data_IF_771533644693
#
_entry.id   IF_771533644693
#
_cell.length_a   1.000
_cell.length_b   1.000
_cell.length_c   1.000
_cell.angle_alpha   90.00
_cell.angle_beta   90.00
_cell.angle_gamma   90.00
#
_symmetry.space_group_name_H-M   'P 1'
#
loop_
_entity.id
_entity.type
_entity.pdbx_description
1 polymer ?
#
# COMPACT_ATOMS: atom_id res chain seq x y z
N UNK A 1 11.79 -12.64 -1.12
CA UNK A 1 11.20 -13.21 -1.74
C UNK A 1 9.74 -12.23 -1.64
N UNK A 2 9.09 -11.83 -2.27
CA UNK A 2 8.55 -10.76 -2.60
C UNK A 2 6.84 -12.16 -2.48
N UNK A 3 5.84 -11.53 -2.09
CA UNK A 3 4.58 -12.70 -2.21
C UNK A 3 3.78 -11.62 -3.33
N UNK A 4 3.26 -13.04 -3.90
CA UNK A 4 3.13 -13.42 -5.05
C UNK A 4 3.56 -13.36 -6.73
N UNK A 5 5.53 -13.43 -6.05
CA UNK A 5 6.38 -13.38 -7.33
C UNK A 5 7.45 -14.40 -6.68
N UNK A 6 7.26 -14.85 -5.39
CA UNK A 6 8.16 -15.87 -4.72
C UNK A 6 9.20 -16.67 -6.28
N UNK A 7 8.56 -17.14 -6.96
CA UNK A 7 9.10 -18.26 -7.65
C UNK A 7 10.39 -17.26 -8.78
N UNK A 8 9.53 -16.32 -9.03
CA UNK A 8 10.25 -15.54 -10.06
C UNK A 8 11.85 -14.66 -9.24
N UNK A 9 11.31 -14.31 -8.10
CA UNK A 9 12.80 -13.82 -7.26
C UNK A 9 13.39 -14.58 -6.61
N UNK A 10 12.90 -15.94 -6.42
CA UNK A 10 13.93 -17.04 -6.08
C UNK A 10 15.00 -17.39 -7.68
N UNK A 11 14.43 -17.61 -8.79
CA UNK A 11 14.87 -17.73 -10.15
C UNK A 11 16.18 -16.61 -10.88
N UNK A 12 15.16 -15.65 -10.39
CA UNK A 12 16.38 -14.35 -10.78
C UNK A 12 16.66 -12.97 -9.52
N UNK A 13 17.40 -13.88 -8.69
CA UNK A 13 17.49 -12.73 -7.46
C UNK A 13 17.95 -11.92 -7.85
N UNK A 14 17.63 -10.38 -7.46
CA UNK A 14 18.89 -9.03 -7.66
C UNK A 14 19.93 -9.54 -6.80
N UNK A 15 19.92 -10.17 -5.53
CA UNK A 15 21.23 -10.47 -4.58
C UNK A 15 20.76 -11.44 -3.71
N UNK A 16 21.51 -12.08 -3.38
CA UNK A 16 21.14 -13.35 -2.05
C UNK A 16 22.16 -12.98 -1.38
N UNK A 17 22.25 -13.01 0.15
CA UNK A 17 23.04 -12.91 1.30
C UNK A 17 22.65 -14.00 2.19
N UNK A 18 24.09 -14.16 2.33
CA UNK A 18 24.21 -15.61 3.04
C UNK A 18 25.04 -15.32 4.39
N UNK A 19 24.16 -15.46 5.75
CA UNK A 19 24.84 -15.65 6.67
C UNK A 19 25.62 -16.72 7.18
N UNK A 20 26.86 -17.29 7.66
CA UNK A 20 27.71 -18.23 7.49
C UNK A 20 28.97 -18.24 8.76
N UNK A 21 29.33 -19.05 9.79
CA UNK A 21 29.92 -18.98 10.30
C UNK A 21 31.36 -20.00 9.71
N UNK A 22 31.19 -20.39 9.26
CA UNK A 22 32.45 -21.62 8.33
C UNK A 22 32.52 -21.61 6.92
N UNK A 23 33.61 -21.50 6.51
CA UNK A 23 34.32 -22.04 5.14
C UNK A 23 33.41 -22.79 4.24
N UNK A 24 33.07 -24.03 5.58
CA UNK A 24 32.29 -25.11 4.24
C UNK A 24 31.18 -24.72 4.04
N UNK A 25 30.50 -24.04 4.64
CA UNK A 25 29.21 -23.53 4.81
C UNK A 25 29.04 -22.41 3.46
N UNK A 26 30.31 -21.81 3.15
CA UNK A 26 30.08 -20.23 2.53
C UNK A 26 30.27 -21.13 0.87
N UNK A 27 31.50 -22.45 0.83
CA UNK A 27 31.87 -23.18 -0.55
C UNK A 27 30.03 -23.93 -1.00
N UNK A 28 29.71 -24.71 0.10
CA UNK A 28 28.27 -25.02 -0.73
C UNK A 28 27.22 -24.30 -0.45
N UNK A 29 27.01 -23.04 -0.22
CA UNK A 29 26.01 -21.58 -0.62
C UNK A 29 26.70 -21.20 -1.88
N UNK A 30 28.03 -21.26 -2.14
CA UNK A 30 28.49 -20.49 -3.24
C UNK A 30 27.76 -21.48 -4.44
N UNK A 31 27.82 -22.93 -4.75
CA UNK A 31 27.68 -23.52 -5.41
C UNK A 31 26.09 -23.68 -5.70
N UNK A 32 25.47 -23.63 -4.42
CA UNK A 32 24.20 -23.87 -4.87
C UNK A 32 23.29 -22.95 -5.13
N UNK A 33 24.00 -21.72 -5.27
CA UNK A 33 23.22 -20.07 -5.75
C UNK A 33 24.05 -19.84 -7.14
N UNK A 34 24.82 -20.66 -7.33
CA UNK A 34 25.56 -19.89 -8.61
C UNK A 34 24.78 -20.42 -9.91
N UNK A 35 24.09 -21.33 -10.12
CA UNK A 35 23.25 -21.39 -11.24
C UNK A 35 22.45 -20.22 -10.99
N UNK A 36 21.88 -19.83 -10.21
CA UNK A 36 20.76 -18.60 -10.25
C UNK A 36 20.94 -17.46 -10.52
N UNK A 37 22.39 -17.24 -10.71
CA UNK A 37 23.59 -15.58 -11.10
C UNK A 37 24.08 -15.93 -11.68
N UNK A 38 23.67 -16.49 -12.88
CA UNK A 38 24.84 -16.22 -13.95
C UNK A 38 24.76 -14.87 -14.72
N UNK A 39 23.90 -14.49 -15.01
CA UNK A 39 23.87 -13.00 -15.57
C UNK A 39 24.39 -11.24 -14.56
N UNK A 40 24.81 -11.56 -13.05
CA UNK A 40 24.47 -10.79 -11.84
C UNK A 40 25.04 -11.19 -11.15
N UNK A 41 26.09 -11.84 -10.85
CA UNK A 41 26.88 -12.72 -9.33
C UNK A 41 26.84 -11.56 -8.20
N UNK A 42 25.54 -11.48 -7.81
CA UNK A 42 25.53 -10.29 -6.27
C UNK A 42 25.50 -11.52 -5.16
N UNK A 43 26.12 -12.69 -4.62
CA UNK A 43 26.37 -13.28 -3.86
C UNK A 43 26.91 -12.76 -2.69
N UNK A 44 26.37 -12.44 -1.23
CA UNK A 44 27.10 -11.48 -0.21
C UNK A 44 27.28 -12.40 0.90
N UNK A 45 28.28 -12.66 1.30
CA UNK A 45 28.48 -13.74 2.19
C UNK A 45 28.89 -12.29 3.41
N UNK A 46 28.46 -12.94 5.06
CA UNK A 46 28.94 -12.14 5.83
C UNK A 46 28.62 -13.26 7.25
N UNK A 47 28.63 -12.94 8.46
CA UNK A 47 28.13 -13.11 9.64
C UNK A 47 26.71 -13.12 9.61
N UNK A 48 26.16 -13.78 10.70
CA UNK A 48 24.97 -14.51 10.73
C UNK A 48 23.70 -13.19 11.56
N UNK A 49 24.32 -12.73 12.33
CA UNK A 49 23.65 -11.13 12.52
C UNK A 49 23.26 -10.21 11.63
N UNK A 50 24.44 -9.48 11.17
CA UNK A 50 24.45 -9.21 9.93
C UNK A 50 23.61 -9.15 8.52
N UNK A 51 23.37 -10.71 8.49
CA UNK A 51 22.70 -11.13 7.53
C UNK A 51 21.18 -10.93 7.75
N UNK A 52 20.53 -11.29 9.35
CA UNK A 52 19.19 -10.86 9.85
C UNK A 52 19.10 -9.46 9.57
N UNK A 53 20.07 -8.24 9.87
CA UNK A 53 19.93 -7.09 9.98
C UNK A 53 19.70 -6.44 8.72
N UNK A 54 20.36 -6.97 7.51
CA UNK A 54 20.09 -6.26 6.48
C UNK A 54 18.88 -6.50 5.90
N UNK A 55 18.26 -7.77 6.01
CA UNK A 55 16.48 -7.83 5.63
C UNK A 55 15.55 -7.21 5.88
N UNK A 56 15.66 -6.74 7.87
CA UNK A 56 14.98 -6.07 7.93
C UNK A 56 15.78 -4.17 8.02
N UNK A 57 16.59 -4.28 8.17
CA UNK A 57 17.16 -2.76 7.48
C UNK A 57 16.75 -2.23 5.77
N UNK A 58 16.71 -2.79 5.30
CA UNK A 58 16.24 -3.02 3.86
C UNK A 58 14.79 -2.61 3.47
N UNK A 59 13.99 -3.73 4.31
CA UNK A 59 12.38 -3.35 4.04
C UNK A 59 11.73 -2.19 5.06
N UNK A 60 12.77 -1.73 6.52
CA UNK A 60 12.48 -0.64 7.16
C UNK A 60 12.95 1.24 6.24
N UNK A 61 13.86 0.79 5.05
CA UNK A 61 14.27 1.84 3.97
C UNK A 61 12.86 1.78 3.46
N UNK A 62 12.59 0.89 2.34
CA UNK A 62 11.10 0.93 1.73
C UNK A 62 10.28 1.89 2.61
N UNK A 63 9.46 1.27 3.76
CA UNK A 63 8.59 1.35 4.57
C UNK A 63 8.49 3.47 4.95
N UNK A 64 10.11 3.29 5.63
CA UNK A 64 10.71 5.01 5.72
C UNK A 64 10.05 5.76 4.03
N UNK A 65 10.92 5.31 2.69
CA UNK A 65 10.59 5.79 1.93
C UNK A 65 8.79 6.39 1.52
N UNK A 66 7.82 5.25 1.99
CA UNK A 66 6.80 5.35 1.62
C UNK A 66 5.77 6.09 2.65
N UNK A 67 6.24 6.16 4.15
CA UNK A 67 6.22 7.19 5.35
C UNK A 67 6.27 7.95 4.96
N UNK A 68 7.47 8.66 4.52
CA UNK A 68 8.37 10.04 3.83
C UNK A 68 7.12 10.55 3.33
N UNK A 69 7.06 9.35 1.64
CA UNK A 69 6.30 10.11 0.60
C UNK A 69 4.79 10.55 1.09
N UNK A 70 4.48 9.58 2.29
CA UNK A 70 2.84 10.34 2.30
C UNK A 70 3.04 11.30 3.52
N UNK A 71 4.02 11.96 4.46
CA UNK A 71 4.06 13.10 5.28
C UNK A 71 3.67 14.01 4.34
N UNK A 72 4.60 14.24 3.03
CA UNK A 72 4.90 15.23 2.20
C UNK A 72 3.77 15.43 1.34
N UNK A 73 3.17 14.40 1.02
CA UNK A 73 1.90 14.46 0.42
C UNK A 73 0.73 15.39 1.47
N UNK A 74 0.39 14.79 2.44
CA UNK A 74 -0.32 15.53 3.46
C UNK A 74 0.22 17.02 3.35
N UNK A 75 1.35 17.75 3.51
CA UNK A 75 2.18 18.55 3.83
C UNK A 75 1.77 19.52 2.45
N UNK A 76 2.11 18.62 0.87
CA UNK A 76 1.71 19.11 -0.21
C UNK A 76 0.05 19.85 -0.87
N UNK A 77 -1.03 18.96 0.17
CA UNK A 77 -2.51 19.63 0.14
C UNK A 77 -2.70 20.67 0.90
N UNK A 78 -2.08 20.60 1.79
CA UNK A 78 -1.64 21.82 2.87
C UNK A 78 -1.40 23.34 2.41
N UNK A 79 -0.52 23.17 1.62
CA UNK A 79 0.39 24.18 0.63
C UNK A 79 0.09 24.58 -0.52
N UNK A 80 -0.52 23.58 -1.10
CA UNK A 80 -1.05 24.01 -2.45
C UNK A 80 0.01 23.58 -3.41
N UNK A 81 0.48 22.42 -3.34
CA UNK A 81 1.82 22.17 -4.11
C UNK A 81 1.03 20.70 -4.83
N UNK A 82 1.63 19.99 -5.75
CA UNK A 82 1.56 18.69 -6.08
C UNK A 82 2.89 17.76 -5.73
N UNK A 83 2.48 16.36 -5.37
CA UNK A 83 2.62 15.67 -4.49
C UNK A 83 3.74 15.48 -5.88
N UNK A 84 2.67 14.59 -7.12
CA UNK A 84 3.39 13.92 -8.48
C UNK A 84 4.42 14.94 -8.63
N UNK A 85 4.21 16.28 -8.78
CA UNK A 85 5.56 17.11 -8.98
C UNK A 85 6.71 16.86 -8.35
N UNK A 86 6.61 16.97 -7.09
CA UNK A 86 7.45 16.72 -5.94
C UNK A 86 8.40 15.21 -6.46
N UNK A 87 7.21 13.88 -6.47
CA UNK A 87 7.72 12.77 -6.62
C UNK A 87 8.93 12.70 -7.98
N UNK A 88 8.20 13.27 -8.86
CA UNK A 88 9.36 13.05 -10.06
C UNK A 88 10.32 14.32 -9.91
N UNK A 89 10.66 14.90 -9.04
CA UNK A 89 11.65 15.77 -8.79
C UNK A 89 12.46 15.60 -8.26
N UNK A 90 12.13 14.65 -7.00
CA UNK A 90 13.44 14.25 -6.08
C UNK A 90 13.32 12.73 -6.96
N UNK A 91 12.57 12.54 -7.33
CA UNK A 91 13.27 10.67 -7.89
C UNK A 91 13.64 10.85 -9.39
N UNK A 92 14.53 12.12 -9.51
CA UNK A 92 15.35 12.07 -10.55
C UNK A 92 16.45 12.55 -10.34
N UNK A 93 16.94 13.07 -9.07
CA UNK A 93 18.18 13.15 -8.12
C UNK A 93 18.48 10.90 -8.19
N UNK A 94 19.77 11.05 -8.78
CA UNK A 94 20.41 9.88 -8.58
C UNK A 94 20.77 9.56 -6.98
N UNK A 95 20.74 10.15 -6.48
CA UNK A 95 20.83 9.30 -5.20
C UNK A 95 19.82 8.87 -4.50
N UNK A 96 18.68 9.35 -4.65
CA UNK A 96 17.23 8.91 -4.30
C UNK A 96 16.34 7.85 -5.47
N UNK A 97 16.60 7.99 -6.05
CA UNK A 97 15.66 7.72 -7.21
C UNK A 97 14.26 7.03 -7.27
N UNK A 98 13.58 6.75 -8.00
CA UNK A 98 12.37 7.12 -7.91
C UNK A 98 11.15 5.86 -7.37
N UNK A 99 12.09 4.73 -7.13
CA UNK A 99 11.15 3.29 -6.07
C UNK A 99 10.69 3.93 -5.39
N UNK A 100 9.61 3.05 -4.80
CA UNK A 100 9.18 3.22 -3.22
C UNK A 100 9.00 4.84 -2.81
N UNK A 101 8.13 5.92 -3.89
CA UNK A 101 8.08 7.80 -3.78
C UNK A 101 6.98 7.51 -4.11
N UNK A 102 5.77 6.73 -3.90
CA UNK A 102 4.59 7.03 -4.83
C UNK A 102 3.63 6.84 -3.01
N UNK A 103 2.85 7.91 -2.99
CA UNK A 103 2.07 8.61 -1.86
C UNK A 103 0.71 7.53 -2.28
N UNK A 104 0.11 7.42 -1.13
CA UNK A 104 -1.02 6.58 -0.79
C UNK A 104 -1.56 6.05 0.37
N UNK A 105 -2.69 5.20 0.71
CA UNK A 105 -3.69 5.13 1.72
C UNK A 105 -2.98 4.62 2.80
N UNK A 106 -1.46 4.08 2.88
CA UNK A 106 -0.84 3.67 3.79
C UNK A 106 0.01 2.06 3.41
N UNK A 107 1.13 1.48 3.79
CA UNK A 107 1.16 0.13 3.20
C UNK A 107 0.36 -0.87 4.82
N UNK A 108 0.65 -1.77 4.02
CA UNK A 108 0.02 -3.05 4.89
C UNK A 108 0.59 -4.27 4.52
N UNK A 109 0.39 -5.56 4.63
CA UNK A 109 0.85 -6.82 4.03
C UNK A 109 2.11 -7.63 5.40
N UNK A 110 2.31 -8.34 4.87
CA UNK A 110 3.37 -9.23 6.23
C UNK A 110 4.61 -9.06 6.60
N UNK A 111 5.34 -8.30 5.52
CA UNK A 111 6.74 -7.54 5.64
C UNK A 111 6.66 -6.84 6.39
N UNK A 112 6.12 -5.63 5.34
CA UNK A 112 6.66 -4.35 6.14
C UNK A 112 6.06 -3.98 7.57
N UNK A 113 4.86 -3.99 8.29
CA UNK A 113 4.54 -3.69 9.28
C UNK A 113 5.29 -4.25 10.24
N UNK A 114 5.51 -5.97 9.91
CA UNK A 114 6.20 -6.93 10.71
C UNK A 114 7.63 -6.36 11.53
N UNK A 115 8.24 -6.23 9.85
CA UNK A 115 9.64 -5.98 10.28
C UNK A 115 10.00 -5.08 10.53
N UNK A 116 9.45 -3.57 10.36
CA UNK A 116 9.49 -2.52 11.16
C UNK A 116 9.27 -2.57 12.84
N UNK A 117 7.92 -3.31 12.97
CA UNK A 117 7.87 -3.53 14.68
C UNK A 117 8.65 -4.54 15.20
N UNK A 118 9.39 -5.62 14.75
CA UNK A 118 10.24 -6.25 15.36
C UNK A 118 11.37 -5.63 15.26
N UNK A 119 11.84 -5.12 14.41
CA UNK A 119 12.90 -4.09 14.49
C UNK A 119 13.51 -3.24 15.47
N UNK A 120 12.34 -2.17 15.69
CA UNK A 120 11.66 -1.61 16.98
C UNK A 120 11.66 -2.05 18.07
N UNK A 121 11.15 -3.41 18.34
CA UNK A 121 10.86 -4.26 20.08
C UNK A 121 12.42 -4.88 19.54
N UNK A 122 13.39 -5.10 18.75
CA UNK A 122 14.91 -5.38 19.20
C UNK A 122 15.30 -4.66 19.65
N UNK A 123 15.73 -3.56 18.97
CA UNK A 123 16.15 -2.37 19.54
C UNK A 123 15.86 -1.79 20.88
N UNK A 124 14.46 -2.07 21.43
CA UNK A 124 13.96 -1.64 22.29
C UNK A 124 14.46 -2.80 23.69
N UNK A 125 15.03 -4.06 23.58
CA UNK A 125 15.37 -4.76 24.10
C UNK A 125 16.78 -4.60 24.39
N UNK A 126 17.58 -3.72 23.14
CA UNK A 126 18.85 -3.81 23.48
C UNK A 126 19.55 -2.56 24.32
N UNK A 127 18.06 -1.66 24.26
CA UNK A 127 18.34 -0.23 25.42
C UNK A 127 18.38 0.68 24.40
N UNK A 128 18.17 0.56 23.32
CA UNK A 128 18.23 1.68 22.33
C UNK A 128 16.67 2.00 21.62
N UNK A 129 16.45 3.26 21.15
CA UNK A 129 14.93 3.72 20.85
C UNK A 129 15.44 4.06 19.20
N UNK A 130 14.86 3.31 18.66
CA UNK A 130 14.51 3.78 17.17
C UNK A 130 13.77 4.93 16.48
N UNK A 131 13.88 5.85 16.31
CA UNK A 131 13.16 6.95 16.57
C UNK A 131 12.61 7.20 15.18
N UNK A 132 13.39 7.15 13.99
CA UNK A 132 12.83 7.33 12.83
C UNK A 132 11.92 6.02 12.79
N UNK A 133 11.93 4.79 12.83
CA UNK A 133 11.19 3.78 12.27
C UNK A 133 9.89 4.15 13.32
N UNK A 134 9.74 4.62 14.71
CA UNK A 134 8.58 4.97 15.41
C UNK A 134 7.78 6.14 14.46
N UNK A 135 8.39 6.60 14.12
CA UNK A 135 7.79 7.87 13.36
C UNK A 135 7.24 7.46 12.06
N UNK A 136 8.14 6.64 10.88
CA UNK A 136 7.21 6.06 10.32
C UNK A 136 6.47 5.23 10.59
N UNK A 137 6.08 4.42 11.48
CA UNK A 137 4.96 3.50 11.85
C UNK A 137 3.82 4.60 11.97
N UNK A 138 3.98 5.79 13.24
CA UNK A 138 3.00 6.87 13.71
C UNK A 138 2.33 7.10 12.34
N UNK A 139 3.29 7.64 10.64
CA UNK A 139 2.59 8.57 9.66
C UNK A 139 1.63 7.51 9.09
N UNK A 140 2.15 5.75 9.10
CA UNK A 140 1.37 4.86 8.25
C UNK A 140 0.33 4.64 9.10
N UNK A 141 0.48 4.38 10.02
CA UNK A 141 -0.81 4.61 11.15
C UNK A 141 -1.73 5.87 11.09
N UNK A 142 -1.69 6.51 10.45
CA UNK A 142 -2.14 7.57 10.29
C UNK A 142 -2.67 7.94 9.26
N UNK A 143 -2.15 7.58 8.34
CA UNK A 143 -2.34 7.61 6.60
C UNK A 143 -3.29 6.43 6.42
N UNK A 144 -3.52 4.86 7.27
CA UNK A 144 -4.76 4.19 7.01
C UNK A 144 -6.08 5.03 7.00
N UNK A 145 -6.06 6.15 7.75
CA UNK A 145 -7.82 7.03 7.57
C UNK A 145 -7.49 8.17 6.80
N UNK A 146 -6.49 8.34 5.89
CA UNK A 146 -6.92 9.34 5.38
C UNK A 146 -8.30 9.19 4.05
N UNK A 147 -8.10 8.65 3.72
CA UNK A 147 -9.64 8.74 2.69
C UNK A 147 -10.88 8.59 3.54
N UNK A 148 -10.91 8.19 5.18
CA UNK A 148 -11.72 8.08 5.84
C UNK A 148 -12.62 9.73 6.17
N UNK A 149 -11.03 10.33 6.12
CA UNK A 149 -10.66 11.61 7.03
C UNK A 149 -11.85 12.76 5.67
N UNK A 150 -11.37 12.62 5.02
CA UNK A 150 -11.51 13.68 3.39
C UNK A 150 -12.64 12.94 3.28
N UNK A 151 -13.26 11.96 3.03
CA UNK A 151 -14.69 11.43 2.56
C UNK A 151 -15.85 12.22 4.33
N UNK A 152 -15.85 11.75 5.09
CA UNK A 152 -16.13 12.41 5.98
C UNK A 152 -15.87 14.32 6.30
N UNK A 153 -14.87 15.04 5.65
CA UNK A 153 -15.19 16.25 5.36
C UNK A 153 -16.00 16.65 4.39
N UNK A 154 -16.08 16.09 3.16
CA UNK A 154 -16.64 16.25 1.87
C UNK A 154 -18.48 15.81 2.37
N UNK A 155 -18.68 14.86 3.49
CA UNK A 155 -20.13 14.85 3.39
C UNK A 155 -20.49 15.91 5.38
N UNK A 156 -19.71 16.75 5.52
CA UNK A 156 -19.82 17.51 6.81
C UNK A 156 -20.15 16.80 7.81
N UNK A 157 -19.53 15.50 7.87
CA UNK A 157 -19.39 14.82 9.26
C UNK A 157 -20.72 13.57 8.82
N UNK A 158 -21.61 14.03 8.25
CA UNK A 158 -22.29 12.66 8.02
C UNK A 158 -22.54 11.91 7.09
N UNK A 159 -22.22 10.73 7.19
CA UNK A 159 -21.56 9.28 6.48
C UNK A 159 -22.91 8.45 6.96
N UNK A 160 -24.15 8.93 7.96
CA UNK A 160 -25.12 7.96 8.20
C UNK A 160 -25.89 7.23 6.82
N UNK A 161 -26.27 6.47 6.54
CA UNK A 161 -26.94 5.82 5.47
C UNK A 161 -26.60 5.94 4.10
N UNK A 162 -25.35 6.64 4.20
CA UNK A 162 -24.50 6.88 2.93
C UNK A 162 -24.08 5.60 2.22
N UNK A 163 -24.13 5.12 1.03
CA UNK A 163 -23.44 3.40 -0.03
C UNK A 163 -22.16 4.16 -0.38
N UNK A 164 -21.25 3.30 0.32
CA UNK A 164 -19.60 3.90 -0.12
C UNK A 164 -18.64 2.57 -0.98
N UNK A 165 -18.83 2.64 -2.15
CA UNK A 165 -18.09 1.34 -3.06
C UNK A 165 -16.87 1.25 -2.96
N UNK A 166 -16.07 -0.02 -2.53
CA UNK A 166 -14.59 0.67 -2.07
C UNK A 166 -13.78 -0.76 -2.94
N UNK A 167 -13.37 -0.23 -3.92
CA UNK A 167 -12.41 -0.76 -4.55
C UNK A 167 -10.91 -1.27 -4.70
N UNK A 168 -10.51 -2.28 -4.08
CA UNK A 168 -9.13 -3.16 -3.85
C UNK A 168 -9.69 -3.32 -2.03
N UNK A 169 -9.26 -4.30 -1.51
CA UNK A 169 -9.21 -5.27 -0.27
C UNK A 169 -7.93 -5.44 0.23
N UNK A 170 -7.27 -6.38 -0.66
CA UNK A 170 -5.97 -6.48 -0.87
C UNK A 170 -5.23 -5.45 -0.57
N UNK A 171 -3.84 -5.80 0.61
CA UNK A 171 -3.01 -4.42 0.59
C UNK A 171 -1.91 -3.89 -0.85
N UNK A 172 -1.98 -4.94 -1.89
CA UNK A 172 -1.82 -4.84 -2.79
C UNK A 172 -1.86 -5.47 -4.26
N UNK A 173 -2.00 -4.98 -5.62
CA UNK A 173 -2.27 -6.05 -6.65
C UNK A 173 -2.03 -7.43 -6.43
N UNK A 174 -2.64 -8.24 -7.16
CA UNK A 174 -1.84 -9.90 -7.21
C UNK A 174 -1.25 -10.64 -5.82
N UNK A 175 -2.37 -9.96 -5.26
CA UNK A 175 -2.64 -11.15 -3.84
C UNK A 175 -4.28 -10.92 -2.90
N UNK A 176 -4.26 -12.27 -2.46
CA UNK A 176 -5.64 -12.13 -1.17
C UNK A 176 -5.15 -11.50 -0.27
N UNK A 177 -3.84 -10.99 0.48
CA UNK A 177 -3.19 -10.67 1.58
C UNK A 177 -3.84 -9.41 1.67
N UNK A 178 -4.60 -9.64 2.71
CA UNK A 178 -5.15 -8.50 3.53
C UNK A 178 -4.73 -8.33 4.86
N UNK A 179 -3.81 -8.77 5.17
CA UNK A 179 -2.86 -8.30 6.76
C UNK A 179 -2.57 -7.01 7.14
N UNK A 180 -2.72 -6.57 7.79
CA UNK A 180 -2.47 -5.04 7.77
C UNK A 180 -2.86 -3.74 7.18
N UNK A 181 -3.90 -4.28 5.90
CA UNK A 181 -4.56 -4.21 4.91
C UNK A 181 -5.13 -2.77 5.02
N UNK A 182 -4.90 -1.22 4.33
CA UNK A 182 -5.95 -0.14 4.76
C UNK A 182 -7.15 -0.07 4.43
N UNK A 183 -7.61 -0.75 3.44
CA UNK A 183 -8.98 -1.31 3.58
C UNK A 183 -9.91 -2.05 4.94
N UNK A 184 -9.69 -2.84 5.42
CA UNK A 184 -9.68 -2.87 6.72
C UNK A 184 -9.93 -1.88 8.01
N UNK A 185 -9.28 -0.78 7.33
CA UNK A 185 -9.43 0.52 8.64
C UNK A 185 -10.20 1.22 8.21
N UNK A 186 -10.29 1.26 6.82
CA UNK A 186 -11.07 2.24 6.20
C UNK A 186 -12.63 1.62 6.38
N UNK A 187 -13.31 0.03 6.27
CA UNK A 187 -13.80 -0.41 6.67
C UNK A 187 -14.55 -0.02 8.34
N UNK A 188 -13.63 -0.62 8.99
CA UNK A 188 -14.01 -0.42 10.47
C UNK A 188 -14.64 0.99 10.59
N UNK A 189 -13.71 2.21 10.22
CA UNK A 189 -14.30 3.62 10.60
C UNK A 189 -15.62 3.84 10.08
N UNK A 190 -15.93 3.05 8.40
CA UNK A 190 -16.82 3.65 7.47
C UNK A 190 -18.28 3.18 8.43
N UNK A 191 -18.26 1.65 8.87
CA UNK A 191 -18.98 1.43 9.65
C UNK A 191 -19.97 1.92 10.66
N UNK A 192 -18.43 2.15 11.31
CA UNK A 192 -18.72 3.29 12.89
C UNK A 192 -19.41 4.29 12.62
N UNK A 193 -19.22 4.77 11.20
CA UNK A 193 -19.58 6.40 10.79
C UNK A 193 -21.20 5.87 10.10
N UNK A 194 -21.26 4.90 10.34
CA UNK A 194 -23.11 4.41 9.82
C UNK A 194 -23.16 4.44 8.30
N UNK A 195 -21.90 4.08 7.52
CA UNK A 195 -22.16 3.66 6.21
C UNK A 195 -22.31 2.52 6.00
N UNK A 196 -23.26 2.45 4.75
CA UNK A 196 -23.11 0.66 4.09
C UNK A 196 -22.37 1.07 2.90
N UNK A 197 -21.27 -0.03 3.21
CA UNK A 197 -20.68 -0.58 1.97
C UNK A 197 -20.82 -1.96 1.76
N UNK A 198 -20.25 -1.33 0.09
CA UNK A 198 -20.50 -2.76 -0.81
C UNK A 198 -19.11 -2.40 -1.41
N UNK A 199 -18.06 -3.88 -1.78
CA UNK A 199 -16.43 -3.74 -1.80
C UNK A 199 -16.65 -4.22 -2.97
N UNK A 200 -15.61 -4.31 -4.16
CA UNK A 200 -14.79 -5.80 -4.86
C UNK A 200 -13.08 -5.26 -4.86
N UNK A 201 -12.78 -6.18 -5.00
CA UNK A 201 -11.77 -7.18 -5.21
C UNK A 201 -11.22 -8.23 -6.45
N UNK A 202 -10.59 -8.22 -7.14
CA UNK A 202 -10.66 -9.21 -7.83
C UNK A 202 -10.05 -10.86 -7.64
N UNK A 203 -9.70 -10.74 -6.12
CA UNK A 203 -8.87 -11.88 -5.84
C UNK A 203 -9.13 -12.14 -4.22
N UNK A 204 -9.06 -10.58 -3.17
CA UNK A 204 -9.10 -10.84 -1.72
C UNK A 204 -10.98 -11.18 -1.44
N UNK A 205 -11.98 -11.05 -2.14
CA UNK A 205 -13.28 -10.92 -1.29
C UNK A 205 -13.31 -12.23 -0.52
N UNK A 206 -13.01 -13.19 -0.78
CA UNK A 206 -13.08 -14.68 -0.24
C UNK A 206 -12.27 -14.70 1.31
N UNK A 207 -10.94 -13.77 1.06
CA UNK A 207 -10.59 -13.45 2.52
C UNK A 207 -11.29 -12.56 3.10
N UNK A 208 -11.56 -11.26 2.69
CA UNK A 208 -12.50 -10.64 3.28
C UNK A 208 -12.84 -11.19 4.32
N UNK A 209 -14.27 -11.49 3.31
CA UNK A 209 -15.19 -11.90 4.28
C UNK A 209 -15.23 -13.42 4.95
N UNK A 210 -13.98 -13.93 4.79
CA UNK A 210 -13.16 -15.16 5.87
C UNK A 210 -12.64 -13.83 7.34
N UNK A 211 -12.27 -12.89 6.71
CA UNK A 211 -11.99 -12.25 8.55
C UNK A 211 -12.75 -11.19 8.88
N UNK A 212 -14.22 -10.79 7.88
CA UNK A 212 -14.76 -9.75 8.72
C UNK A 212 -16.74 -10.48 8.63
N UNK A 213 -16.30 -11.57 7.53
CA UNK A 213 -17.95 -12.16 7.51
C UNK A 213 -18.84 -11.28 6.80
N UNK A 214 -20.27 -10.50 7.02
CA UNK A 214 -20.95 -10.67 6.02
C UNK A 214 -21.08 -9.05 6.52
N UNK A 215 -20.34 -8.25 7.28
CA UNK A 215 -19.88 -6.48 7.82
C UNK A 215 -20.19 -5.55 6.73
N UNK A 216 -20.28 -5.71 4.87
CA UNK A 216 -20.13 -5.12 4.21
C UNK A 216 -20.93 -6.12 3.41
N UNK A 217 -21.32 -5.74 1.90
CA UNK A 217 -22.10 -5.97 1.35
C UNK A 217 -20.72 -6.42 -0.21
N UNK A 218 -20.59 -8.14 -0.77
CA UNK A 218 -19.92 -7.75 -1.29
C UNK A 218 -20.39 -7.63 -3.08
N UNK A 219 -19.27 -7.14 -3.92
CA UNK A 219 -20.11 -6.91 -5.33
C UNK A 219 -19.78 -8.07 -6.26
N UNK A 220 -20.17 -8.03 -7.37
CA UNK A 220 -19.63 -9.20 -8.16
C UNK A 220 -18.92 -8.82 -9.11
N UNK A 221 -18.91 -7.76 -9.29
CA UNK A 221 -17.45 -7.15 -10.34
C UNK A 221 -17.70 -5.27 -9.63
N UNK A 222 -16.60 -4.40 -10.58
CA UNK A 222 -16.37 -3.42 -10.36
C UNK A 222 -17.32 -2.74 -10.44
N UNK A 223 -18.50 -2.39 -10.83
CA UNK A 223 -19.59 -1.18 -11.54
C UNK A 223 -20.68 -1.97 -10.89
N UNK A 224 -21.18 -2.85 -10.67
CA UNK A 224 -21.97 -3.26 -9.39
C UNK A 224 -21.50 -2.78 -7.85
N UNK A 225 -20.11 -2.63 -8.03
CA UNK A 225 -19.44 -2.28 -6.09
C UNK A 225 -20.13 -0.71 -6.61
N UNK A 226 -20.72 -0.20 -7.31
CA UNK A 226 -20.42 1.55 -7.79
C UNK A 226 -21.92 1.93 -8.00
N UNK A 227 -22.80 0.37 -7.74
CA UNK A 227 -24.00 1.09 -8.20
C UNK A 227 -25.18 1.70 -7.10
N UNK A 228 -25.64 2.96 -7.32
CA UNK A 228 -26.61 3.59 -6.57
C UNK A 228 -25.38 4.06 -5.38
N UNK A 229 -23.90 4.11 -5.72
CA UNK A 229 -23.02 4.56 -4.71
C UNK A 229 -23.32 6.31 -4.62
N UNK A 230 -22.99 6.34 -3.32
CA UNK A 230 -23.08 8.37 -2.96
C UNK A 230 -21.25 8.08 -2.84
N UNK A 231 -20.44 7.64 -2.83
CA UNK A 231 -19.04 7.31 -2.76
C UNK A 231 -18.11 6.31 -3.59
N UNK A 232 -17.18 6.46 -4.48
CA UNK A 232 -16.46 5.41 -4.45
C UNK A 232 -14.83 5.86 -4.07
N UNK A 233 -14.27 4.87 -3.14
CA UNK A 233 -13.04 4.72 -2.61
C UNK A 233 -11.95 4.01 -3.33
N UNK A 234 -11.16 4.02 -3.88
CA UNK A 234 -10.21 3.06 -4.10
C UNK A 234 -8.67 3.30 -3.45
N UNK A 235 -8.57 1.85 -2.88
CA UNK A 235 -7.55 1.52 -2.00
C UNK A 235 -6.50 0.75 -2.40
N UNK A 236 -6.91 -0.23 -3.60
CA UNK A 236 -5.61 -0.93 -4.04
C UNK A 236 -5.76 -0.96 -5.32
N UNK A 237 -4.73 -0.86 -6.14
CA UNK A 237 -4.40 -0.40 -7.66
C UNK A 237 -4.42 -1.10 -8.84
N UNK A 238 -5.47 -2.33 -8.49
CA UNK A 238 -5.81 -3.09 -9.84
C UNK A 238 -5.54 -2.57 -10.94
N UNK A 239 -5.10 -3.67 -12.17
CA UNK A 239 -5.63 -3.29 -13.82
C UNK A 239 -6.16 -2.73 -14.22
N UNK A 240 -7.78 -3.55 -13.56
CA UNK A 240 -9.13 -3.18 -14.08
C UNK A 240 -9.22 -1.90 -13.32
N UNK A 241 -8.85 -1.24 -12.57
CA UNK A 241 -9.51 -0.05 -11.89
C UNK A 241 -8.93 1.08 -12.45
N UNK A 242 -7.62 0.70 -13.38
CA UNK A 242 -7.09 2.11 -14.04
C UNK A 242 -7.31 2.69 -14.86
N UNK A 243 -8.52 2.19 -15.78
CA UNK A 243 -9.15 2.17 -17.36
C UNK A 243 -10.59 1.83 -17.04
N UNK A 244 -11.36 2.61 -15.83
CA UNK A 244 -12.92 2.05 -15.86
C UNK A 244 -13.42 3.11 -16.67
N UNK A 245 -14.97 2.74 -17.17
CA UNK A 245 -15.41 3.08 -17.98
C UNK A 245 -16.44 4.67 -17.18
N UNK A 246 -15.83 6.22 -17.22
CA UNK A 246 -16.23 7.15 -16.54
C UNK A 246 -18.08 7.31 -16.79
N UNK A 247 -18.12 7.04 -17.90
CA UNK A 247 -19.39 6.79 -18.38
C UNK A 247 -20.56 6.30 -17.61
N UNK A 248 -20.19 5.37 -17.48
CA UNK A 248 -20.74 3.87 -16.82
C UNK A 248 -20.92 4.32 -15.43
N UNK A 249 -19.93 4.46 -14.50
CA UNK A 249 -19.88 5.12 -13.03
C UNK A 249 -20.81 6.73 -12.88
N UNK A 250 -20.55 7.71 -13.98
CA UNK A 250 -21.50 9.00 -13.76
C UNK A 250 -22.91 8.39 -14.11
N UNK A 251 -23.18 7.58 -14.72
CA UNK A 251 -24.70 6.91 -14.92
C UNK A 251 -25.23 6.18 -13.84
N UNK A 252 -24.44 5.39 -12.87
CA UNK A 252 -24.66 4.30 -12.08
C UNK A 252 -24.69 4.84 -10.56
N UNK A 253 -23.48 5.83 -10.33
CA UNK A 253 -23.50 6.40 -9.09
C UNK A 253 -24.28 7.34 -8.71
N UNK A 254 -24.88 7.47 -7.45
CA UNK A 254 -25.71 8.61 -7.11
C UNK A 254 -24.83 10.12 -6.98
N UNK A 255 -24.04 10.24 -6.53
CA UNK A 255 -22.94 10.97 -6.28
C UNK A 255 -21.58 10.57 -6.71
N UNK A 256 -21.32 11.84 -7.58
CA UNK A 256 -20.17 11.28 -8.62
C UNK A 256 -18.78 11.68 -7.69
N UNK A 257 -18.91 10.97 -6.49
CA UNK A 257 -17.87 11.44 -5.85
C UNK A 257 -16.45 10.26 -5.99
N UNK A 258 -15.29 10.31 -6.35
CA UNK A 258 -14.11 9.82 -6.01
C UNK A 258 -13.15 10.05 -5.49
N UNK A 259 -12.78 9.23 -4.19
CA UNK A 259 -11.54 9.18 -3.71
C UNK A 259 -10.47 8.35 -3.59
N UNK A 260 -9.13 9.04 -4.53
CA UNK A 260 -8.48 8.22 -5.20
C UNK A 260 -7.02 7.84 -4.34
N UNK A 261 -7.12 6.79 -3.71
CA UNK A 261 -6.00 6.53 -2.45
C UNK A 261 -4.90 6.01 -2.75
N UNK A 262 -4.37 5.87 -4.05
CA UNK A 262 -2.96 5.54 -5.18
C UNK A 262 -3.01 6.47 -5.97
N UNK A 263 -3.28 7.63 -6.21
CA UNK A 263 -3.00 8.37 -7.38
C UNK A 263 -2.84 8.15 -8.96
N UNK A 264 -3.91 6.89 -9.02
CA UNK A 264 -3.71 6.76 -10.57
C UNK A 264 -4.85 7.49 -11.54
N UNK A 265 -5.26 8.39 -11.54
CA UNK A 265 -6.45 8.53 -12.06
C UNK A 265 -5.97 10.27 -12.47
N UNK A 266 -6.55 10.70 -13.65
CA UNK A 266 -6.26 12.02 -13.81
C UNK A 266 -7.09 13.09 -13.53
N UNK A 267 -6.74 14.10 -12.44
CA UNK A 267 -8.49 14.72 -12.04
C UNK A 267 -9.32 15.79 -12.98
N UNK A 268 -8.19 16.38 -13.94
CA UNK A 268 -8.86 17.29 -14.67
C UNK A 268 -9.63 16.87 -15.61
N UNK A 269 -9.43 14.92 -16.01
CA UNK A 269 -10.22 14.78 -16.73
C UNK A 269 -11.65 14.65 -15.71
N UNK A 270 -11.67 13.97 -14.58
CA UNK A 270 -12.63 13.60 -13.63
C UNK A 270 -13.41 14.65 -13.44
N UNK A 271 -13.06 15.58 -13.38
CA UNK A 271 -13.88 17.38 -13.18
C UNK A 271 -14.11 17.39 -14.38
N UNK A 272 -13.73 17.38 -15.80
CA UNK A 272 -14.37 17.67 -16.92
C UNK A 272 -15.58 16.69 -17.65
N UNK A 273 -15.83 15.63 -16.34
CA UNK A 273 -17.16 14.83 -16.87
C UNK A 273 -18.12 14.88 -15.11
N UNK A 274 -17.93 16.05 -14.51
CA UNK A 274 -18.67 16.61 -13.71
C UNK A 274 -17.80 15.74 -11.72
N UNK A 275 -17.25 14.80 -11.97
CA UNK A 275 -16.52 13.91 -11.02
C UNK A 275 -16.16 15.11 -9.51
N UNK A 276 -16.54 15.11 -8.60
CA UNK A 276 -15.73 15.65 -7.33
C UNK A 276 -14.59 14.43 -7.12
N UNK A 277 -13.46 15.05 -7.50
CA UNK A 277 -12.18 14.12 -7.23
C UNK A 277 -11.31 14.55 -6.32
N UNK A 278 -11.23 13.81 -5.11
CA UNK A 278 -10.01 13.77 -4.10
C UNK A 278 -8.65 12.66 -4.65
N UNK A 279 -7.51 13.07 -4.26
CA UNK A 279 -6.40 12.52 -4.16
C UNK A 279 -5.49 12.37 -2.77
N UNK A 280 -4.60 12.03 -2.76
CA UNK A 280 -3.68 12.22 -2.09
C UNK A 280 -2.52 13.37 -1.95
N UNK A 281 -2.50 14.44 -1.42
CA UNK A 281 -1.56 15.40 -1.86
C UNK A 281 -1.55 15.96 -3.28
#
# INVERSE_FOLDING_TARGET
LKEGDAVDDFMKPDRVVVGVESEKAKIIMERLYKPFMMNNYRLIFTDIPSAEMIKYAANSMLATRISFMNDIANLCELVGADVNMVRKGIGADSRIGSKFLYPGCGYGGSCFPKDVKALIKTAEKSGYSMRVLKAVEEVNESQKSILFEKLLKHYNGDLKDKQIALWGLAFKPETDDMREAPSLVLIDKLIEAGANIKAYDPIAMDECKRRIGDRIAYATDMYDAVLDADALLLVTEWKEFRMPSWSILGKTMKDCVVLDGRNIYNGEELRGMDFIYYKIG
#
